data_IF_688526116897
#
_entry.id   IF_688526116897
#
_cell.length_a   1.000
_cell.length_b   1.000
_cell.length_c   1.000
_cell.angle_alpha   90.00
_cell.angle_beta   90.00
_cell.angle_gamma   90.00
#
_symmetry.space_group_name_H-M   'P 1'
#
loop_
_entity.id
_entity.type
_entity.pdbx_description
1 polymer ?
#
# COMPACT_ATOMS: atom_id res chain seq x y z
N UNK A 1 0.35 -10.30 -5.12
CA UNK A 1 1.12 -11.54 -4.19
C UNK A 1 -0.08 -12.28 -3.92
N UNK A 2 0.65 -13.74 -3.60
CA UNK A 2 -0.49 -14.75 -2.95
C UNK A 2 0.04 -15.55 -1.82
N UNK A 3 -0.47 -15.67 -0.72
CA UNK A 3 -0.11 -16.65 0.30
C UNK A 3 -1.22 -17.89 0.12
N UNK A 4 -0.88 -18.81 -0.18
CA UNK A 4 -1.45 -20.53 -0.28
C UNK A 4 -1.34 -20.79 0.63
N UNK A 5 -2.23 -22.04 1.63
CA UNK A 5 -2.39 -23.26 2.47
C UNK A 5 -0.98 -23.91 1.29
N UNK A 6 0.03 -24.54 2.40
CA UNK A 6 0.72 -25.76 2.03
C UNK A 6 0.16 -27.01 1.37
N UNK A 7 -0.76 -27.61 2.64
CA UNK A 7 -1.77 -28.85 1.71
C UNK A 7 -2.61 -28.25 1.00
N UNK A 8 -3.51 -27.64 0.78
CA UNK A 8 -5.22 -27.73 0.31
C UNK A 8 -4.77 -26.81 -0.79
N UNK A 9 -3.31 -25.81 -1.00
CA UNK A 9 -3.25 -24.83 -2.10
C UNK A 9 -4.22 -23.58 -2.04
N UNK A 10 -5.65 -23.33 -1.18
CA UNK A 10 -6.04 -22.68 -1.07
C UNK A 10 -5.53 -21.02 -0.86
N UNK A 11 -6.08 -20.02 -1.25
CA UNK A 11 -5.52 -18.86 -1.39
C UNK A 11 -5.87 -18.64 -0.08
N UNK A 12 -5.24 -17.62 0.93
CA UNK A 12 -5.52 -17.41 2.32
C UNK A 12 -5.50 -15.90 2.41
N UNK A 13 -4.59 -15.50 1.52
CA UNK A 13 -4.08 -13.75 1.70
C UNK A 13 -3.63 -13.54 0.58
N UNK A 14 -4.34 -12.40 -0.74
CA UNK A 14 -3.81 -11.53 -1.26
C UNK A 14 -3.30 -10.45 -0.55
N UNK A 15 -2.26 -10.20 -1.22
CA UNK A 15 -1.12 -9.02 -1.18
C UNK A 15 -1.48 -7.97 -2.44
N UNK A 16 -1.80 -7.01 -2.67
CA UNK A 16 -1.69 -5.94 -4.14
C UNK A 16 -1.20 -4.90 -3.72
N UNK A 17 -0.53 -4.30 -4.80
CA UNK A 17 0.76 -3.20 -5.07
C UNK A 17 -0.02 -2.21 -5.81
N UNK A 18 -0.63 -1.21 -5.68
CA UNK A 18 -1.88 -0.38 -6.22
C UNK A 18 -0.49 0.45 -7.78
N UNK A 19 -0.86 0.46 -8.51
CA UNK A 19 -0.18 0.77 -10.23
C UNK A 19 -1.11 2.37 -10.39
N UNK A 20 -0.57 3.08 -10.67
CA UNK A 20 -0.82 4.06 -11.58
C UNK A 20 -2.33 3.69 -12.05
N UNK A 21 -2.63 2.92 -12.60
CA UNK A 21 -3.83 2.52 -13.32
C UNK A 21 -5.32 2.56 -12.66
N UNK A 22 -4.77 2.11 -11.42
CA UNK A 22 -5.57 1.47 -10.07
C UNK A 22 -6.21 3.05 -9.60
N UNK A 23 -6.17 4.04 -9.66
CA UNK A 23 -6.46 5.29 -9.42
C UNK A 23 -6.99 6.06 -9.98
N UNK A 24 -7.13 5.97 -11.34
CA UNK A 24 -7.63 6.63 -12.50
C UNK A 24 -8.61 5.83 -13.64
N UNK A 25 -9.45 6.96 -13.98
CA UNK A 25 -10.56 5.96 -14.70
C UNK A 25 -10.97 4.67 -14.97
N UNK A 26 -11.02 4.05 -16.18
CA UNK A 26 -11.46 2.38 -16.70
C UNK A 26 -10.57 1.69 -15.24
N UNK A 27 -9.34 2.21 -14.89
CA UNK A 27 -8.28 1.42 -14.48
C UNK A 27 -8.81 1.37 -12.48
N UNK A 28 -9.24 2.40 -12.39
CA UNK A 28 -9.59 2.51 -10.46
C UNK A 28 -11.08 1.69 -10.54
N UNK A 29 -12.04 2.14 -11.93
CA UNK A 29 -13.33 1.08 -11.50
C UNK A 29 -13.26 -0.42 -11.92
N UNK A 30 -12.50 -0.97 -12.51
CA UNK A 30 -12.11 -2.14 -12.97
C UNK A 30 -11.25 -2.63 -11.27
N UNK A 31 -10.42 -2.26 -11.21
CA UNK A 31 -9.47 -2.20 -9.50
C UNK A 31 -10.36 -2.55 -8.24
N UNK A 32 -11.62 -1.33 -8.50
CA UNK A 32 -13.01 -1.57 -7.46
C UNK A 32 -13.91 -2.69 -7.30
N UNK A 33 -14.16 -2.98 -8.34
CA UNK A 33 -14.73 -4.50 -8.81
C UNK A 33 -13.61 -5.49 -8.28
N UNK A 34 -12.62 -5.97 -8.37
CA UNK A 34 -11.68 -6.64 -8.17
C UNK A 34 -11.53 -6.24 -6.63
N UNK A 35 -11.30 -5.52 -5.71
CA UNK A 35 -11.19 -5.35 -4.82
C UNK A 35 -12.86 -5.72 -3.93
N UNK A 36 -13.32 -5.81 -4.64
CA UNK A 36 -15.02 -5.76 -4.14
C UNK A 36 -15.55 -7.30 -4.15
N UNK A 37 -14.97 -8.01 -4.95
CA UNK A 37 -15.14 -9.43 -5.51
C UNK A 37 -13.79 -10.00 -3.99
N UNK A 38 -12.94 -8.95 -4.03
CA UNK A 38 -11.60 -10.09 -2.59
C UNK A 38 -12.75 -9.84 -1.47
N UNK A 39 -12.90 -8.62 -1.03
CA UNK A 39 -13.95 -8.35 0.39
C UNK A 39 -15.13 -9.00 0.26
N UNK A 40 -15.81 -9.44 -0.71
CA UNK A 40 -16.46 -10.44 -0.61
C UNK A 40 -16.09 -11.85 -0.28
N UNK A 41 -15.46 -12.46 -0.57
CA UNK A 41 -14.79 -13.56 -0.49
C UNK A 41 -14.25 -13.97 1.47
N UNK A 42 -13.24 -15.11 1.93
CA UNK A 42 -12.95 -15.62 2.56
C UNK A 42 -11.89 -15.19 2.60
N UNK A 43 -10.91 -14.42 1.79
CA UNK A 43 -9.33 -13.82 1.43
C UNK A 43 -9.31 -12.82 2.31
N UNK A 44 -8.34 -13.45 2.99
CA UNK A 44 -7.54 -11.64 3.74
C UNK A 44 -6.83 -10.87 2.71
N UNK A 45 -7.14 -9.48 2.39
CA UNK A 45 -6.47 -8.56 1.79
C UNK A 45 -5.67 -7.47 2.28
N UNK A 46 -4.56 -7.43 1.99
CA UNK A 46 -3.42 -6.35 1.80
C UNK A 46 -3.46 -5.46 0.53
N UNK A 47 -3.75 -3.85 0.74
CA UNK A 47 -3.20 -3.25 0.09
C UNK A 47 -2.32 -2.31 -0.01
N UNK A 48 -1.72 -2.03 -1.01
CA UNK A 48 -0.11 -1.08 -0.49
C UNK A 48 -0.08 0.05 -1.27
N UNK A 49 -0.59 0.81 -0.96
CA UNK A 49 -0.66 2.29 -1.65
C UNK A 49 0.80 3.09 -1.37
N UNK A 50 1.84 3.48 -2.83
CA UNK A 50 2.98 3.72 -2.51
C UNK A 50 2.85 4.77 -3.49
N UNK A 51 1.58 5.77 -3.96
CA UNK A 51 1.27 6.26 -4.71
C UNK A 51 0.79 7.74 -4.29
N UNK A 52 1.34 8.77 -4.35
CA UNK A 52 0.83 10.17 -4.25
C UNK A 52 -0.47 10.77 -4.55
N UNK A 53 -0.24 9.77 -5.83
CA UNK A 53 -1.15 10.53 -6.94
C UNK A 53 -2.63 9.41 -7.30
N UNK A 54 -3.51 10.57 -8.15
CA UNK A 54 -4.85 9.33 -8.23
C UNK A 54 -5.36 9.02 -6.87
N UNK A 55 -6.95 8.67 -7.48
CA UNK A 55 -8.09 8.50 -6.69
C UNK A 55 -7.70 7.06 -5.35
N UNK A 56 -7.75 7.04 -4.50
CA UNK A 56 -7.82 5.86 -3.32
C UNK A 56 -8.89 5.02 -4.20
N UNK A 57 -8.61 3.77 -3.71
CA UNK A 57 -9.84 2.54 -4.38
C UNK A 57 -11.02 2.57 -2.91
N UNK A 58 -10.09 2.43 -2.36
CA UNK A 58 -10.92 2.06 -0.76
C UNK A 58 -11.82 3.33 0.00
N UNK A 59 -12.98 3.11 -0.02
CA UNK A 59 -14.01 4.00 0.76
C UNK A 59 -13.41 4.27 1.99
N UNK A 60 -12.81 3.39 2.93
CA UNK A 60 -12.53 3.38 4.10
C UNK A 60 -11.26 4.35 4.43
N UNK A 61 -10.29 4.59 2.89
CA UNK A 61 -9.67 5.62 3.18
C UNK A 61 -9.57 7.01 2.58
N UNK A 62 -11.12 7.24 2.26
CA UNK A 62 -11.38 8.35 1.24
C UNK A 62 -12.94 9.03 2.11
N UNK A 63 -13.35 8.97 3.24
CA UNK A 63 -13.89 9.25 4.44
C UNK A 63 -14.18 8.92 5.55
N UNK A 64 -13.69 10.00 6.72
CA UNK A 64 -13.05 11.22 5.94
C UNK A 64 -11.41 11.01 5.10
N UNK A 65 -10.95 11.94 4.38
CA UNK A 65 -9.90 11.09 3.78
C UNK A 65 -8.50 11.50 4.76
N UNK A 66 -7.47 10.31 4.67
CA UNK A 66 -6.11 10.55 4.83
C UNK A 66 -5.17 11.77 4.13
N UNK A 67 -4.83 12.69 5.06
CA UNK A 67 -3.80 13.69 4.64
C UNK A 67 -2.25 12.70 4.87
N UNK A 68 -2.18 12.25 4.04
CA UNK A 68 -0.97 11.24 3.83
C UNK A 68 -0.59 10.95 2.81
N UNK A 69 0.57 10.91 2.33
CA UNK A 69 1.08 10.20 1.16
C UNK A 69 0.67 9.12 0.72
N UNK A 70 0.91 8.09 1.67
CA UNK A 70 1.05 6.49 1.49
C UNK A 70 0.00 6.04 2.53
N UNK A 71 -0.39 4.90 2.02
CA UNK A 71 -1.60 4.09 2.69
C UNK A 71 -0.71 2.70 2.51
N UNK A 72 -0.77 2.07 3.79
CA UNK A 72 -1.12 0.86 3.35
C UNK A 72 -2.23 0.24 4.69
N UNK A 73 -2.77 -1.21 3.78
CA UNK A 73 -3.77 -1.52 4.57
C UNK A 73 -3.99 -3.14 4.80
N UNK A 74 -4.42 -3.51 6.23
CA UNK A 74 -4.27 -4.70 6.28
C UNK A 74 -6.12 -4.82 6.58
N UNK A 75 -6.71 -5.94 5.28
CA UNK A 75 -8.36 -6.08 6.38
C UNK A 75 -8.04 -7.62 6.51
N UNK A 76 -8.61 -8.18 7.35
CA UNK A 76 -8.59 -9.37 8.26
C UNK A 76 -9.73 -9.94 7.67
N UNK A 77 -10.09 -10.89 7.35
CA UNK A 77 -11.49 -11.96 7.17
C UNK A 77 -11.83 -12.26 8.36
N UNK A 78 -12.11 -11.70 8.94
CA UNK A 78 -12.79 -12.70 10.67
C UNK A 78 -14.50 -12.44 10.89
N UNK A 79 -14.86 -13.92 10.61
CA UNK A 79 -16.58 -14.01 10.44
C UNK A 79 -17.08 -13.83 11.96
N UNK A 80 -18.19 -13.01 11.93
CA UNK A 80 -18.72 -12.12 10.82
C UNK A 80 -18.06 -10.83 10.57
N UNK A 81 -17.34 -10.34 10.77
CA UNK A 81 -16.71 -8.97 10.79
C UNK A 81 -15.31 -8.99 9.81
N UNK A 82 -15.20 -8.33 8.91
CA UNK A 82 -14.24 -7.88 8.46
C UNK A 82 -13.66 -6.58 9.42
N UNK A 83 -11.90 -6.88 9.66
CA UNK A 83 -11.45 -5.56 10.29
C UNK A 83 -9.95 -5.16 9.75
N UNK A 84 -10.11 -3.88 9.44
CA UNK A 84 -9.25 -2.86 8.13
C UNK A 84 -8.57 -2.30 9.83
N UNK A 85 -7.24 -2.86 9.37
CA UNK A 85 -5.64 -1.97 10.32
C UNK A 85 -5.23 -0.73 8.61
N UNK A 86 -5.32 0.68 9.37
CA UNK A 86 -4.74 1.40 8.08
C UNK A 86 -3.73 1.88 8.99
N UNK A 87 -2.56 1.78 8.06
CA UNK A 87 -1.10 2.81 8.62
C UNK A 87 -1.08 3.71 7.38
N UNK A 88 -0.94 5.01 7.37
CA UNK A 88 -0.95 6.07 6.68
C UNK A 88 0.36 6.56 7.33
N UNK A 89 1.59 7.29 5.64
CA UNK A 89 2.59 7.42 6.19
C UNK A 89 2.90 8.25 5.42
N UNK A 90 3.59 9.47 6.01
CA UNK A 90 4.46 10.52 5.42
C UNK A 90 5.82 9.91 4.54
N UNK A 91 6.09 10.68 3.60
CA UNK A 91 6.76 10.69 2.51
C UNK A 91 8.19 10.94 3.25
N UNK A 92 8.50 11.11 4.70
CA UNK A 92 9.39 11.72 5.48
C UNK A 92 9.62 10.50 6.90
N UNK A 93 8.70 9.92 6.75
CA UNK A 93 8.42 8.35 7.80
C UNK A 93 9.07 6.92 7.27
N UNK A 94 9.64 6.26 8.03
CA UNK A 94 9.93 4.74 7.56
C UNK A 94 8.95 4.18 7.38
N UNK A 95 9.06 3.39 6.49
CA UNK A 95 7.63 2.45 6.21
C UNK A 95 7.16 1.29 7.05
N UNK A 96 6.03 1.13 7.54
CA UNK A 96 5.78 0.13 8.64
C UNK A 96 6.46 -1.47 8.37
N UNK A 97 6.11 -1.89 9.26
CA UNK A 97 6.06 -3.34 9.55
C UNK A 97 4.74 -4.06 9.51
N UNK A 98 4.19 -4.63 8.34
CA UNK A 98 3.01 -5.03 8.37
C UNK A 98 2.40 -6.54 8.86
N UNK A 99 1.85 -6.78 9.22
CA UNK A 99 1.45 -7.73 10.36
C UNK A 99 0.28 -8.74 9.25
N UNK A 100 0.93 -9.54 8.57
CA UNK A 100 0.37 -10.25 7.50
C UNK A 100 0.05 -11.48 8.50
N UNK A 101 -1.81 -11.44 7.89
CA UNK A 101 -2.37 -12.26 8.51
C UNK A 101 -2.41 -13.74 7.18
N UNK A 102 -2.46 -15.07 8.26
CA UNK A 102 -2.26 -16.13 7.74
C UNK A 102 -3.71 -16.77 8.44
N UNK A 103 -3.56 -17.79 7.74
CA UNK A 103 -5.43 -18.98 8.27
C UNK A 103 -4.78 -19.62 9.83
N UNK A 104 -6.01 -19.27 10.51
CA UNK A 104 -5.96 -19.85 11.84
C UNK A 104 -5.37 -21.59 11.84
N UNK A 105 -4.19 -22.26 12.73
CA UNK A 105 -4.24 -21.17 14.03
C UNK A 105 -3.07 -20.87 13.83
N UNK A 106 -2.32 -20.26 12.58
CA UNK A 106 -0.95 -19.57 12.24
C UNK A 106 -0.76 -18.27 12.37
N UNK A 107 -0.19 -17.54 13.25
CA UNK A 107 -0.13 -16.45 13.77
C UNK A 107 0.17 -15.19 12.44
N UNK A 108 -0.03 -13.96 12.11
CA UNK A 108 0.46 -13.33 11.70
C UNK A 108 2.14 -12.90 11.44
N UNK A 109 1.95 -13.13 10.25
CA UNK A 109 3.69 -12.89 9.55
C UNK A 109 4.49 -11.21 9.46
N UNK A 110 4.96 -10.98 9.99
CA UNK A 110 5.67 -9.40 9.84
C UNK A 110 6.15 -9.65 8.52
N UNK A 111 5.67 -8.32 7.81
CA UNK A 111 6.14 -7.73 6.67
C UNK A 111 7.18 -6.66 7.05
N UNK A 112 8.09 -6.46 6.67
CA UNK A 112 8.93 -5.16 7.12
C UNK A 112 9.37 -4.35 5.64
N UNK A 113 8.05 -3.67 5.22
CA UNK A 113 8.05 -2.76 4.17
C UNK A 113 9.25 -2.21 3.53
N UNK A 114 9.91 -1.55 4.04
CA UNK A 114 11.20 -0.39 4.76
C UNK A 114 12.47 -1.27 4.02
N UNK A 115 12.57 -2.55 4.69
CA UNK A 115 13.16 -3.40 4.12
C UNK A 115 12.78 -4.19 2.78
N UNK A 116 11.62 -4.36 2.54
CA UNK A 116 11.37 -4.92 0.93
C UNK A 116 11.74 -3.78 0.12
N UNK A 117 11.46 -2.24 0.31
CA UNK A 117 11.41 -1.37 -0.45
C UNK A 117 12.74 -1.25 -0.50
N UNK A 118 13.91 -0.82 0.33
CA UNK A 118 15.16 -0.64 0.55
C UNK A 118 15.48 -1.91 -0.49
N UNK A 119 15.18 -3.26 -0.45
CA UNK A 119 16.08 -4.45 -1.35
C UNK A 119 15.74 -4.42 -2.66
N UNK A 120 14.62 -4.24 -2.81
CA UNK A 120 13.79 -3.47 -3.88
C UNK A 120 14.57 -2.70 -5.06
N UNK A 121 15.25 -1.67 -4.21
CA UNK A 121 15.65 -0.51 -4.69
C UNK A 121 17.21 -0.29 -5.55
N UNK A 122 18.08 -1.16 -4.26
CA UNK A 122 19.04 -1.68 -3.70
C UNK A 122 19.72 -2.48 -5.41
N UNK A 123 18.78 -4.17 -5.61
CA UNK A 123 18.69 -4.82 -6.49
C UNK A 123 18.56 -4.31 -8.11
N UNK A 124 17.87 -3.30 -7.96
CA UNK A 124 17.22 -2.81 -9.37
C UNK A 124 18.34 -1.66 -9.80
N UNK A 125 19.08 -1.70 -8.73
CA UNK A 125 20.33 0.30 -9.58
C UNK A 125 19.39 1.22 -9.59
N UNK A 126 18.22 1.43 -8.97
CA UNK A 126 17.23 2.69 -9.51
C UNK A 126 18.35 3.62 -9.13
N UNK A 127 19.11 4.01 -8.24
CA UNK A 127 20.38 5.48 -8.02
C UNK A 127 20.83 5.49 -9.50
N UNK A 128 20.98 4.59 -10.86
CA UNK A 128 21.30 4.65 -11.74
C UNK A 128 20.42 4.95 -13.27
N UNK A 129 19.06 4.78 -12.82
CA UNK A 129 17.99 4.82 -14.01
C UNK A 129 17.20 6.02 -13.35
N UNK A 130 17.14 6.86 -11.77
CA UNK A 130 16.01 7.77 -11.87
C UNK A 130 17.06 8.76 -11.83
N UNK A 131 16.58 10.12 -12.22
CA UNK A 131 16.70 11.39 -12.25
C UNK A 131 16.72 12.42 -11.25
N UNK A 132 17.01 12.19 -10.04
CA UNK A 132 16.66 13.01 -8.86
C UNK A 132 16.46 14.26 -9.14
N UNK A 133 17.19 14.46 -10.25
CA UNK A 133 17.79 16.70 -10.39
C UNK A 133 16.24 16.92 -11.32
N UNK A 134 15.38 16.31 -11.49
CA UNK A 134 13.65 16.32 -12.07
C UNK A 134 12.92 17.16 -11.39
N UNK A 135 12.31 17.87 -11.28
CA UNK A 135 11.16 19.20 -10.73
C UNK A 135 10.46 17.03 -10.33
N UNK A 136 9.94 17.44 -8.90
CA UNK A 136 9.21 16.46 -8.30
C UNK A 136 7.55 16.06 -9.15
N UNK A 137 7.57 14.91 -9.40
CA UNK A 137 6.54 14.56 -10.57
C UNK A 137 5.25 15.28 -9.51
N UNK A 138 3.88 15.12 -10.14
CA UNK A 138 2.60 15.92 -9.59
C UNK A 138 2.20 14.73 -8.76
N UNK A 139 1.15 14.59 -8.10
CA UNK A 139 0.78 16.01 -7.53
C UNK A 139 1.74 16.94 -6.82
N UNK A 140 1.66 17.83 -6.87
CA UNK A 140 2.62 18.75 -5.68
C UNK A 140 2.62 18.30 -4.11
N UNK A 141 3.45 18.46 -3.28
CA UNK A 141 3.47 17.82 -1.52
C UNK A 141 2.67 18.63 -1.33
N UNK A 142 2.30 18.00 0.09
CA UNK A 142 1.11 18.22 0.75
C UNK A 142 2.10 19.86 1.20
N UNK A 143 1.08 20.21 2.29
CA UNK A 143 1.74 21.26 2.79
C UNK A 143 2.71 21.25 4.18
N UNK A 144 2.21 20.63 4.34
CA UNK A 144 3.37 19.78 5.82
C UNK A 144 4.94 19.48 5.12
N UNK A 145 4.92 18.73 4.47
CA UNK A 145 5.72 18.04 3.41
C UNK A 145 6.82 19.12 2.58
N UNK A 146 5.66 20.31 2.03
CA UNK A 146 6.65 21.49 1.24
C UNK A 146 7.37 22.31 2.33
N UNK A 147 6.71 22.69 3.90
CA UNK A 147 7.31 22.88 4.82
C UNK A 147 8.75 21.85 5.14
N UNK A 148 8.96 20.53 5.46
CA UNK A 148 9.51 19.87 5.67
C UNK A 148 10.68 19.70 5.20
N UNK A 149 10.78 19.50 3.31
CA UNK A 149 11.33 19.97 1.90
C UNK A 149 12.19 21.02 2.37
N UNK A 150 11.64 22.01 2.20
CA UNK A 150 12.09 23.28 2.39
C UNK A 150 13.20 23.56 3.37
N UNK A 151 12.98 22.78 4.99
CA UNK A 151 13.86 22.94 6.00
C UNK A 151 15.15 22.01 5.70
N UNK A 152 14.82 21.11 5.10
CA UNK A 152 16.02 19.96 4.86
C UNK A 152 16.62 20.10 3.89
N UNK A 153 15.98 20.23 2.44
CA UNK A 153 16.79 20.42 1.28
C UNK A 153 17.29 22.14 1.48
N UNK A 154 18.41 22.58 1.93
CA UNK A 154 19.36 23.62 1.58
C UNK A 154 20.69 22.66 0.95
N UNK A 155 20.66 22.32 -0.31
CA UNK A 155 21.86 21.68 -0.67
C UNK A 155 21.25 21.13 -2.21
#
# INVERSE_FOLDING_TARGET
MHIYTSESKELATTIELLSGANKRGRGLDQYREERRRILLSAIHFVEIDLLRGGERPGWEVNDPPFDTDYILLVNRNSTPHRNSAIWDVALNEPLPTLPIPLLPPDPDTPLNMQTVLSTIYRRHVYDRHLDYMQPMPPPQLRPAMQEWWQRHEIG
#
